data_IF_860754000212
#
_entry.id   IF_860754000212
#
_cell.length_a   1.000
_cell.length_b   1.000
_cell.length_c   1.000
_cell.angle_alpha   90.00
_cell.angle_beta   90.00
_cell.angle_gamma   90.00
#
_symmetry.space_group_name_H-M   'P 1'
#
loop_
_entity.id
_entity.type
_entity.pdbx_description
1 polymer ?
#
# COMPACT_ATOMS: atom_id res chain seq x y z
N UNK A 1 -12.39 -16.89 8.02
CA UNK A 1 -11.48 -17.23 6.82
C UNK A 1 -12.86 -16.88 5.94
N UNK A 2 -13.35 -17.19 4.42
CA UNK A 2 -14.11 -17.35 3.46
C UNK A 2 -13.90 -18.07 2.33
N UNK A 3 -14.70 -18.41 1.91
CA UNK A 3 -14.90 -18.80 0.43
C UNK A 3 -15.55 -18.45 -0.25
N UNK A 4 -15.35 -18.01 -1.89
CA UNK A 4 -15.83 -17.50 -2.57
C UNK A 4 -16.08 -18.05 -4.16
N UNK A 5 -17.34 -18.46 -5.00
CA UNK A 5 -17.51 -18.72 -6.14
C UNK A 5 -16.92 -17.98 -7.35
N UNK A 6 -15.32 -18.06 -7.30
CA UNK A 6 -14.34 -17.42 -8.05
C UNK A 6 -14.69 -15.63 -7.55
N UNK A 7 -12.84 -15.13 -7.89
CA UNK A 7 -13.08 -13.37 -7.42
C UNK A 7 -13.88 -12.43 -7.92
N UNK A 8 -14.84 -12.63 -9.05
CA UNK A 8 -15.55 -11.59 -9.83
C UNK A 8 -16.95 -11.82 -9.86
N UNK A 9 -17.14 -13.28 -8.87
CA UNK A 9 -18.92 -13.07 -9.27
C UNK A 9 -19.48 -12.77 -8.07
N UNK A 10 -18.90 -11.81 -7.06
CA UNK A 10 -19.97 -11.57 -5.87
C UNK A 10 -20.54 -12.35 -4.92
N UNK A 11 -20.26 -13.93 -5.25
CA UNK A 11 -20.86 -14.70 -4.67
C UNK A 11 -19.86 -15.33 -3.37
N UNK A 12 -20.04 -15.07 -2.14
CA UNK A 12 -19.28 -15.59 -1.26
C UNK A 12 -19.99 -16.05 0.22
N UNK A 13 -19.01 -16.67 1.12
CA UNK A 13 -20.03 -17.56 2.32
C UNK A 13 -19.68 -15.89 3.85
N UNK A 14 -19.40 -14.48 3.49
CA UNK A 14 -19.27 -13.91 4.54
C UNK A 14 -20.91 -13.04 4.82
N UNK A 15 -21.11 -12.67 5.45
CA UNK A 15 -22.30 -12.02 5.91
C UNK A 15 -22.48 -10.47 5.47
N UNK A 16 -23.67 -10.55 5.07
CA UNK A 16 -24.20 -9.13 4.01
C UNK A 16 -23.62 -7.93 4.51
N UNK A 17 -22.83 -7.33 3.30
CA UNK A 17 -22.31 -5.96 3.74
C UNK A 17 -20.75 -6.56 3.85
N UNK A 18 -20.29 -7.01 3.69
CA UNK A 18 -18.88 -8.23 3.39
C UNK A 18 -18.23 -8.69 2.50
N UNK A 19 -17.48 -8.91 1.76
CA UNK A 19 -16.55 -9.19 0.78
C UNK A 19 -15.91 -10.35 1.38
N UNK A 20 -16.01 -11.66 0.20
CA UNK A 20 -14.38 -12.28 0.68
C UNK A 20 -13.31 -11.87 0.11
N UNK A 21 -12.22 -11.47 0.31
CA UNK A 21 -11.04 -10.58 0.07
C UNK A 21 -9.35 -11.33 0.37
N UNK A 22 -8.70 -11.03 -0.40
CA UNK A 22 -7.68 -11.41 -0.68
C UNK A 22 -7.36 -13.19 -0.86
N UNK A 23 -8.62 -13.87 -2.03
CA UNK A 23 -8.64 -15.34 -2.08
C UNK A 23 -7.29 -15.86 -2.20
N UNK A 24 -6.72 -16.94 -1.74
CA UNK A 24 -5.93 -17.41 -2.21
C UNK A 24 -5.52 -18.08 -3.40
N UNK A 25 -5.18 -19.08 -3.51
CA UNK A 25 -4.83 -20.30 -4.97
C UNK A 25 -6.09 -21.54 -5.04
N UNK A 26 -6.83 -21.42 -3.58
CA UNK A 26 -7.49 -22.77 -2.93
C UNK A 26 -8.93 -21.91 -3.12
N UNK A 27 -9.09 -20.49 -3.22
CA UNK A 27 -10.09 -19.72 -3.13
C UNK A 27 -11.06 -19.36 -1.69
N UNK A 28 -9.62 -19.42 -0.74
CA UNK A 28 -9.70 -19.12 0.75
C UNK A 28 -9.70 -17.68 0.81
N UNK A 29 -10.37 -16.98 1.51
CA UNK A 29 -9.81 -15.59 2.08
C UNK A 29 -10.20 -14.92 3.52
N UNK A 30 -10.14 -13.70 3.48
CA UNK A 30 -10.70 -13.26 4.55
C UNK A 30 -11.65 -12.19 4.53
N UNK A 31 -13.11 -12.37 5.23
CA UNK A 31 -14.36 -11.15 5.21
C UNK A 31 -13.61 -10.05 5.58
N UNK A 32 -13.82 -8.91 4.76
CA UNK A 32 -13.61 -7.59 4.41
C UNK A 32 -14.60 -6.97 4.48
N UNK A 33 -15.30 -5.93 5.52
CA UNK A 33 -16.38 -5.21 5.60
C UNK A 33 -16.17 -3.79 4.65
N UNK A 34 -17.50 -4.01 3.98
CA UNK A 34 -17.84 -3.08 3.14
C UNK A 34 -17.54 -1.35 3.16
N UNK A 35 -17.29 -0.56 2.85
CA UNK A 35 -17.91 0.87 3.17
C UNK A 35 -19.21 1.16 3.35
N UNK A 36 -19.41 1.81 4.52
CA UNK A 36 -20.71 2.39 4.89
C UNK A 36 -20.52 4.35 4.61
N UNK A 37 -21.66 4.96 4.79
CA UNK A 37 -21.90 6.29 4.38
C UNK A 37 -22.06 6.77 3.22
N UNK A 38 -21.45 8.08 2.78
CA UNK A 38 -21.40 8.34 1.16
C UNK A 38 -20.08 7.95 0.80
N UNK A 39 -19.67 8.29 -0.60
CA UNK A 39 -18.70 7.91 -1.45
C UNK A 39 -17.96 9.62 -1.34
N UNK A 40 -18.13 10.84 -0.80
CA UNK A 40 -17.54 11.83 0.07
C UNK A 40 -17.22 11.92 1.00
N UNK A 41 -18.14 11.20 2.00
CA UNK A 41 -17.88 10.59 3.46
C UNK A 41 -18.09 9.28 3.91
N UNK A 42 -17.04 8.62 3.20
CA UNK A 42 -16.84 6.55 3.74
C UNK A 42 -16.86 6.89 4.82
N UNK A 43 -17.32 5.53 5.46
CA UNK A 43 -17.05 5.21 6.79
C UNK A 43 -16.69 3.51 7.09
N UNK A 44 -16.09 3.24 7.94
CA UNK A 44 -15.83 2.08 8.22
C UNK A 44 -15.87 1.62 9.92
N UNK A 45 -17.14 0.54 10.07
CA UNK A 45 -17.41 0.11 11.46
C UNK A 45 -16.37 -0.35 12.29
N UNK A 46 -15.29 -1.06 11.80
CA UNK A 46 -13.87 -1.55 12.50
C UNK A 46 -13.15 -0.64 12.70
N UNK A 47 -12.75 -0.42 14.07
CA UNK A 47 -12.08 0.59 14.26
C UNK A 47 -10.38 -0.09 13.59
N UNK A 48 -9.86 1.47 13.43
CA UNK A 48 -8.54 0.90 13.01
C UNK A 48 -8.12 1.03 11.23
N UNK A 49 -9.46 0.70 10.30
CA UNK A 49 -9.69 0.32 9.00
C UNK A 49 -10.11 1.64 8.80
N UNK A 50 -9.43 1.78 7.26
CA UNK A 50 -10.16 3.06 5.99
C UNK A 50 -10.75 2.55 5.37
N UNK A 51 -11.72 3.37 4.40
CA UNK A 51 -12.61 2.83 3.16
C UNK A 51 -11.69 3.12 2.21
N UNK A 52 -11.74 2.08 1.68
CA UNK A 52 -10.70 1.86 0.17
C UNK A 52 -11.65 2.47 -0.97
N UNK A 53 -11.61 3.15 -1.66
CA UNK A 53 -12.61 3.37 -2.91
C UNK A 53 -11.53 3.21 -4.06
N UNK A 54 -11.65 2.01 -4.92
CA UNK A 54 -10.70 2.09 -5.97
C UNK A 54 -12.04 1.32 -6.89
N UNK A 55 -11.22 0.97 -8.48
CA UNK A 55 -11.87 0.51 -9.21
C UNK A 55 -12.87 1.19 -9.95
N UNK A 56 -13.12 2.54 -9.90
CA UNK A 56 -13.84 3.43 -10.26
C UNK A 56 -15.23 2.72 -9.30
N UNK A 57 -15.09 2.78 -8.42
CA UNK A 57 -15.65 2.34 -6.84
C UNK A 57 -16.78 1.26 -7.45
N UNK A 58 -15.83 0.42 -7.76
CA UNK A 58 -15.95 -1.06 -8.31
C UNK A 58 -15.73 -2.06 -6.58
N UNK A 59 -14.90 -1.47 -6.08
CA UNK A 59 -14.39 -2.07 -4.64
C UNK A 59 -14.66 -0.66 -3.38
N UNK A 60 -15.27 -0.86 -3.15
CA UNK A 60 -15.28 -0.58 -1.48
C UNK A 60 -14.87 -1.16 -0.26
N UNK A 61 -13.83 -1.39 0.01
CA UNK A 61 -13.08 -2.33 1.41
C UNK A 61 -12.55 -1.41 2.11
N UNK A 62 -12.81 -1.87 3.78
CA UNK A 62 -12.82 -1.72 4.97
C UNK A 62 -11.23 -2.17 4.99
N UNK A 63 -10.14 -1.88 4.91
CA UNK A 63 -9.01 -2.52 4.92
C UNK A 63 -8.41 -1.59 6.08
N UNK A 64 -7.48 -2.73 7.15
CA UNK A 64 -6.67 -1.95 8.26
C UNK A 64 -5.52 -0.85 7.77
N UNK A 65 -5.80 -0.28 8.19
CA UNK A 65 -4.47 1.05 8.40
C UNK A 65 -3.05 -0.10 9.19
N UNK A 66 -1.63 0.59 8.26
CA UNK A 66 -0.22 0.44 8.56
C UNK A 66 0.46 1.20 8.87
N UNK A 67 1.68 0.87 9.21
CA UNK A 67 2.69 2.00 9.04
C UNK A 67 3.65 1.13 8.52
N UNK A 68 4.42 1.87 7.51
CA UNK A 68 4.85 1.99 5.95
C UNK A 68 6.40 1.58 6.23
N UNK A 69 7.03 1.86 7.74
CA UNK A 69 8.02 2.06 7.85
C UNK A 69 8.26 0.40 9.02
N UNK A 70 6.76 0.34 9.74
CA UNK A 70 7.07 -1.52 10.56
C UNK A 70 6.75 -2.28 10.12
N UNK A 71 5.97 -1.97 8.46
CA UNK A 71 5.04 -2.93 7.78
C UNK A 71 4.30 -4.46 8.63
N UNK A 72 3.70 -3.81 9.10
CA UNK A 72 3.04 -4.34 10.44
C UNK A 72 1.70 -4.91 9.71
N UNK A 73 1.43 -5.58 8.32
CA UNK A 73 0.31 -5.83 8.02
C UNK A 73 0.39 -7.68 8.31
N UNK A 74 -0.86 -8.15 7.85
CA UNK A 74 -0.87 -9.85 8.72
C UNK A 74 -1.40 -10.62 7.35
N UNK A 75 -0.03 -11.90 7.53
CA UNK A 75 -0.38 -12.25 6.56
C UNK A 75 0.71 -12.01 5.18
N UNK A 76 0.23 -12.49 4.04
CA UNK A 76 0.65 -11.95 2.31
C UNK A 76 0.23 -10.72 2.16
N UNK A 77 0.33 -9.76 3.21
CA UNK A 77 0.11 -8.64 2.70
C UNK A 77 1.23 -7.49 3.03
N UNK A 78 1.58 -5.97 2.12
CA UNK A 78 2.28 -5.07 1.98
C UNK A 78 1.68 -3.83 2.74
N UNK A 79 2.10 -2.73 3.26
CA UNK A 79 1.69 -1.98 3.88
C UNK A 79 1.65 -0.60 2.79
N UNK A 80 0.87 -0.17 1.69
CA UNK A 80 1.06 0.86 0.89
C UNK A 80 0.31 2.36 1.00
N UNK A 81 0.55 3.20 0.44
CA UNK A 81 0.15 4.51 1.06
C UNK A 81 -1.58 4.19 0.19
N UNK A 82 -2.56 4.46 1.40
CA UNK A 82 -4.07 4.43 0.64
C UNK A 82 -4.44 5.87 -0.28
N UNK A 83 -4.99 4.76 -1.45
CA UNK A 83 -4.86 6.11 -2.69
C UNK A 83 -6.43 7.23 -2.52
N UNK A 84 -7.28 6.81 -1.43
CA UNK A 84 -7.95 8.03 -1.18
C UNK A 84 -7.47 8.77 0.01
N UNK A 85 -6.81 9.02 0.71
CA UNK A 85 -6.23 9.81 1.93
C UNK A 85 -5.03 9.54 1.87
N UNK A 86 -5.00 10.56 3.22
CA UNK A 86 -3.28 10.76 3.75
C UNK A 86 -2.54 9.24 4.56
N UNK A 87 -3.53 8.39 4.95
CA UNK A 87 -2.79 7.02 5.48
C UNK A 87 -2.08 6.08 4.54
N UNK A 88 -1.85 4.62 5.59
CA UNK A 88 -1.25 3.96 4.64
C UNK A 88 -2.65 2.45 5.30
N UNK A 89 -2.52 1.48 4.28
CA UNK A 89 -3.53 0.41 4.65
C UNK A 89 -2.99 -0.84 3.90
N UNK A 90 -3.03 -1.76 4.54
CA UNK A 90 -2.58 -3.10 4.11
C UNK A 90 -3.66 -3.82 3.03
N UNK A 91 -3.17 -3.82 2.14
CA UNK A 91 -3.21 -4.80 0.45
C UNK A 91 -2.93 -5.71 0.31
N UNK A 92 -3.35 -7.03 -0.59
CA UNK A 92 -2.80 -8.03 -1.16
C UNK A 92 -1.17 -7.85 -1.73
N UNK A 93 0.08 -8.58 -0.99
CA UNK A 93 0.98 -8.41 -1.16
C UNK A 93 0.87 -9.17 -3.32
N UNK A 94 1.24 -8.46 -4.02
CA UNK A 94 1.29 -9.00 -5.39
C UNK A 94 2.87 -8.68 -5.83
N UNK A 95 3.64 -8.64 -5.13
CA UNK A 95 5.26 -8.83 -5.32
C UNK A 95 5.91 -10.80 -5.46
N UNK A 96 4.73 -10.87 -4.71
CA UNK A 96 5.51 -12.53 -4.42
C UNK A 96 7.24 -12.57 -3.94
N UNK A 97 7.57 -11.27 -3.45
CA UNK A 97 9.05 -11.14 -3.06
C UNK A 97 10.07 -10.72 -3.82
N UNK A 98 9.89 -10.95 -5.38
CA UNK A 98 10.65 -10.42 -6.49
C UNK A 98 10.78 -9.46 -7.26
N UNK A 99 10.28 -8.39 -6.14
CA UNK A 99 10.51 -6.72 -6.84
C UNK A 99 11.38 -5.97 -5.25
N UNK A 100 12.66 -6.18 -4.96
CA UNK A 100 13.18 -5.62 -4.43
C UNK A 100 13.42 -3.86 -5.24
N UNK A 101 14.02 -3.08 -4.08
CA UNK A 101 14.18 -1.66 -4.18
C UNK A 101 15.03 -1.96 -5.68
N UNK A 102 14.68 -0.81 -6.49
CA UNK A 102 15.27 -0.55 -7.69
C UNK A 102 14.64 -1.32 -8.96
N UNK A 103 13.43 -2.33 -8.94
CA UNK A 103 12.78 -3.20 -9.69
C UNK A 103 11.62 -2.02 -10.29
N UNK A 104 11.19 -2.24 -11.75
CA UNK A 104 10.00 -1.70 -12.37
C UNK A 104 8.91 -2.21 -11.90
N UNK A 105 7.68 -1.27 -11.45
CA UNK A 105 6.07 -1.07 -10.95
C UNK A 105 5.33 -0.45 -12.25
N UNK A 106 3.96 -1.16 -11.75
CA UNK A 106 3.23 -0.69 -12.65
C UNK A 106 2.01 -0.28 -11.54
N UNK A 107 2.20 -0.73 -10.41
CA UNK A 107 1.41 -0.80 -9.64
C UNK A 107 1.48 -0.55 -8.15
N UNK A 108 0.60 0.04 -7.24
CA UNK A 108 1.02 0.25 -5.79
C UNK A 108 1.54 -0.93 -5.10
N UNK A 109 1.09 -2.13 -5.19
CA UNK A 109 1.14 -3.39 -4.13
C UNK A 109 2.40 -4.61 -5.20
N UNK A 110 2.82 -4.32 -5.83
CA UNK A 110 3.93 -4.91 -6.80
C UNK A 110 5.48 -4.90 -6.17
N UNK A 111 5.49 -3.69 -5.45
CA UNK A 111 7.31 -3.69 -4.92
C UNK A 111 6.84 -4.60 -3.70
N UNK A 112 7.71 -5.41 -3.22
CA UNK A 112 8.29 -5.81 -2.01
C UNK A 112 8.17 -5.42 -0.59
N UNK A 113 7.41 -5.57 0.38
CA UNK A 113 7.23 -4.87 1.43
C UNK A 113 8.21 -3.73 1.78
N UNK A 114 7.84 -2.75 2.71
CA UNK A 114 8.84 -1.36 2.47
C UNK A 114 9.45 -0.68 1.29
N UNK A 115 8.53 -0.98 0.36
CA UNK A 115 9.32 -0.12 -1.04
C UNK A 115 7.82 0.37 -1.66
N UNK A 116 7.62 1.79 -1.99
CA UNK A 116 6.54 2.33 -2.63
C UNK A 116 7.28 2.44 -4.03
N UNK A 117 5.91 2.04 -5.09
CA UNK A 117 5.79 2.39 -6.48
C UNK A 117 6.28 4.02 -6.73
N UNK A 118 7.63 4.54 -7.15
CA UNK A 118 7.44 6.11 -7.15
C UNK A 118 8.36 6.20 -8.60
N UNK A 119 7.88 7.22 -9.00
CA UNK A 119 7.78 7.63 -10.54
C UNK A 119 9.28 7.68 -10.39
N UNK A 120 10.06 7.36 -11.77
CA UNK A 120 11.52 7.55 -11.89
C UNK A 120 12.40 8.06 -12.03
N UNK A 121 12.19 9.36 -12.43
CA UNK A 121 12.37 10.29 -12.38
C UNK A 121 13.08 10.93 -10.52
N UNK A 122 12.34 10.51 -9.96
CA UNK A 122 12.42 10.74 -8.55
C UNK A 122 13.27 9.25 -7.49
N UNK A 123 13.20 8.56 -8.20
CA UNK A 123 14.20 7.25 -7.77
C UNK A 123 14.74 6.60 -9.31
N UNK A 124 16.15 7.40 -9.71
CA UNK A 124 16.34 7.30 -11.09
C UNK A 124 17.84 5.73 -11.00
N UNK A 125 16.84 4.81 -10.54
CA UNK A 125 17.74 3.62 -11.06
C UNK A 125 17.74 3.26 -12.95
N UNK A 126 18.36 3.01 -13.16
CA UNK A 126 18.53 2.81 -14.76
C UNK A 126 17.80 1.91 -15.48
N UNK A 127 17.63 0.39 -14.38
CA UNK A 127 17.08 -0.52 -14.67
C UNK A 127 15.27 -0.29 -14.85
N UNK A 128 14.81 0.80 -13.76
CA UNK A 128 13.14 1.69 -14.37
C UNK A 128 13.23 2.38 -15.42
N UNK A 129 13.87 2.72 -16.41
CA UNK A 129 14.11 3.63 -17.46
C UNK A 129 13.28 2.79 -18.19
N UNK A 130 11.76 4.06 -18.53
CA UNK A 130 11.20 3.38 -19.71
C UNK A 130 9.75 3.04 -18.55
N UNK A 131 10.16 2.30 -17.74
CA UNK A 131 8.77 1.76 -16.45
C UNK A 131 7.93 2.82 -16.30
N UNK A 132 6.91 2.47 -16.04
CA UNK A 132 5.73 3.27 -15.01
C UNK A 132 6.36 3.64 -13.76
N UNK A 133 7.12 3.24 -13.46
CA UNK A 133 7.39 3.51 -12.04
C UNK A 133 8.41 2.38 -11.59
N UNK A 134 9.44 2.90 -10.24
CA UNK A 134 10.29 2.43 -9.80
C UNK A 134 10.26 2.03 -8.12
N UNK A 135 10.70 1.16 -7.78
CA UNK A 135 10.42 0.68 -6.37
C UNK A 135 11.15 1.40 -5.03
N UNK A 136 10.94 2.31 -4.69
CA UNK A 136 12.04 2.91 -4.15
C UNK A 136 11.60 2.35 -2.42
N UNK A 137 12.14 2.53 -1.70
CA UNK A 137 12.36 2.28 0.21
C UNK A 137 11.99 3.10 0.76
N UNK A 138 10.59 2.97 1.75
CA UNK A 138 10.33 3.74 2.72
C UNK A 138 11.23 4.05 4.02
N UNK A 139 11.29 5.11 4.25
CA UNK A 139 12.73 5.31 5.34
C UNK A 139 12.18 6.36 6.47
N UNK A 140 13.00 6.16 7.55
CA UNK A 140 12.61 6.88 8.71
C UNK A 140 13.36 8.25 8.89
N UNK A 141 12.76 9.81 8.60
CA UNK A 141 13.44 10.63 8.95
C UNK A 141 14.43 11.42 9.45
N UNK A 142 14.44 10.79 10.75
CA UNK A 142 14.91 10.68 12.21
C UNK A 142 15.80 9.91 12.22
N UNK A 143 16.03 9.16 10.74
CA UNK A 143 17.33 8.35 10.83
C UNK A 143 18.48 8.98 9.38
N UNK A 144 19.15 9.42 10.17
CA UNK A 144 20.01 10.34 8.89
C UNK A 144 21.00 9.03 7.89
N UNK A 145 21.10 7.93 8.05
CA UNK A 145 21.55 6.62 7.52
C UNK A 145 20.21 6.23 6.52
N UNK A 146 19.02 6.79 6.47
CA UNK A 146 18.09 5.92 5.86
C UNK A 146 17.90 4.55 4.48
N UNK A 147 18.59 6.15 3.70
CA UNK A 147 18.86 6.00 2.35
C UNK A 147 19.73 5.53 1.92
N UNK A 148 21.22 5.08 2.62
CA UNK A 148 22.43 4.52 2.56
C UNK A 148 23.09 3.13 1.77
N UNK A 149 23.62 3.36 1.29
CA UNK A 149 24.12 2.19 0.57
C UNK A 149 22.94 1.16 -0.26
N UNK A 150 21.93 2.14 -0.86
CA UNK A 150 20.68 1.76 -1.97
C UNK A 150 21.70 1.79 -3.31
N UNK A 151 21.06 1.46 -4.26
CA UNK A 151 21.06 1.00 -5.74
C UNK A 151 21.64 2.27 -6.41
N UNK A 152 20.81 3.22 -5.73
CA UNK A 152 21.31 5.04 -6.61
C UNK A 152 21.98 5.84 -5.53
N UNK A 153 22.48 6.26 -5.96
CA UNK A 153 24.01 7.25 -5.05
C UNK A 153 23.07 8.57 -5.10
N UNK A 154 23.39 8.84 -3.98
CA UNK A 154 22.66 10.64 -4.08
C UNK A 154 21.17 11.10 -3.48
N UNK A 155 20.41 10.05 -3.55
CA UNK A 155 18.76 9.84 -2.71
C UNK A 155 19.26 10.24 -1.24
N UNK A 156 18.17 10.80 -0.70
CA UNK A 156 17.75 11.32 0.67
C UNK A 156 16.57 10.47 0.89
N UNK A 157 16.34 10.70 2.55
CA UNK A 157 15.13 10.44 2.90
C UNK A 157 13.92 11.50 2.71
N UNK A 158 12.91 11.56 1.56
CA UNK A 158 12.20 12.97 1.41
C UNK A 158 11.02 12.35 2.04
N UNK A 159 10.41 13.66 2.75
CA UNK A 159 9.46 13.30 3.37
C UNK A 159 7.97 13.29 2.98
N UNK A 160 7.01 12.34 3.10
CA UNK A 160 6.08 11.64 2.34
C UNK A 160 4.76 12.58 2.11
N UNK A 161 5.00 13.39 3.39
CA UNK A 161 3.54 13.95 4.10
C UNK A 161 4.53 15.52 3.96
N UNK A 162 3.40 16.71 3.24
CA UNK A 162 3.28 17.81 3.41
C UNK A 162 4.01 18.29 5.20
N UNK A 163 4.28 19.01 5.25
CA UNK A 163 5.20 19.75 6.65
C UNK A 163 3.67 20.19 6.94
N UNK A 164 3.37 19.18 8.31
CA UNK A 164 2.32 19.58 9.26
C UNK A 164 0.91 18.54 8.68
N UNK A 165 0.55 17.92 7.68
CA UNK A 165 -0.11 17.28 6.98
C UNK A 165 0.05 15.58 7.84
N UNK A 166 0.85 15.15 7.71
CA UNK A 166 1.32 13.57 7.87
C UNK A 166 0.28 13.72 9.34
N UNK A 167 -0.29 12.26 9.55
CA UNK A 167 -1.90 11.90 10.40
C UNK A 167 -0.49 11.17 11.84
N UNK A 168 -1.05 11.60 12.82
CA UNK A 168 -0.41 11.34 14.23
C UNK A 168 0.12 9.51 14.12
N UNK A 169 1.48 9.88 14.49
CA UNK A 169 2.30 8.53 14.55
C UNK A 169 2.98 8.28 13.08
N UNK A 170 2.71 9.26 12.01
CA UNK A 170 3.55 8.91 10.19
C UNK A 170 4.35 9.76 9.98
N UNK A 171 4.45 11.34 10.89
CA UNK A 171 5.30 12.31 11.07
C UNK A 171 6.43 12.07 10.55
N UNK A 172 6.97 11.26 10.55
CA UNK A 172 8.52 10.89 10.16
C UNK A 172 8.35 9.68 9.25
N UNK A 173 7.38 9.44 8.48
CA UNK A 173 7.31 8.69 7.51
C UNK A 173 7.98 9.66 5.89
N UNK A 174 9.06 8.96 5.55
CA UNK A 174 9.52 9.49 3.99
C UNK A 174 9.59 8.06 2.98
N UNK A 175 10.08 8.21 1.99
CA UNK A 175 10.63 7.79 0.54
C UNK A 175 11.97 7.67 0.02
N UNK A 176 12.51 6.93 0.23
CA UNK A 176 14.09 7.56 -0.70
C UNK A 176 14.04 7.83 -2.01
N UNK A 177 14.81 9.12 -2.18
CA UNK A 177 14.53 9.37 -3.61
C UNK A 177 15.40 10.44 -3.64
N UNK A 178 15.33 11.38 -5.39
CA UNK A 178 16.07 12.49 -4.99
C UNK A 178 15.14 13.80 -4.91
N UNK A 179 15.53 14.64 -2.90
CA UNK A 179 15.23 15.87 -2.76
C UNK A 179 14.84 16.67 -3.95
N UNK A 180 13.53 17.74 -3.88
CA UNK A 180 13.29 18.66 -4.75
C UNK A 180 14.05 19.80 -4.31
#
# INVERSE_FOLDING_TARGET
SCTAEGGASGIDDCAKGVMCWNLNEDGVGTCVELCTGTPENPMCAPPGTTCVIVNEGSLNLCLPGCNPLLQDCTGNEVCIGDPNGDGFVCVLDASGGMAPEGTPCEFANVCNPGNMCVNPDFYPNPDCQGSLGCCAPFCDLDDANACSGLSVDGVECVAYHEPGNAPPGLENVGVCGIGA
#
